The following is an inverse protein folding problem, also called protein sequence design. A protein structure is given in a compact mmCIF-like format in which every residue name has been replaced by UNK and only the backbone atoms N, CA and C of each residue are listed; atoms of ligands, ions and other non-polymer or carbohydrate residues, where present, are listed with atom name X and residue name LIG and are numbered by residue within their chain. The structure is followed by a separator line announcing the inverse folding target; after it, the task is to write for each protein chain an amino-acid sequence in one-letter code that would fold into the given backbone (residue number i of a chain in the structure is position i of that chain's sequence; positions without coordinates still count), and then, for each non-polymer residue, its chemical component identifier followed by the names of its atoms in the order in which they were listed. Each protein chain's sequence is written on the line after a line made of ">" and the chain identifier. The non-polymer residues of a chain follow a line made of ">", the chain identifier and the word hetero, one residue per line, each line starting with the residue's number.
data_IF_474768015901
#
_entry.id   IF_474768015901
#
_cell.length_a   1.000
_cell.length_b   1.000
_cell.length_c   1.000
_cell.angle_alpha   90.00
_cell.angle_beta   90.00
_cell.angle_gamma   90.00
#
_symmetry.space_group_name_H-M   'P 1'
#
loop_
_entity.id
_entity.type
_entity.pdbx_description
1 polymer ?
#
# COMPACT_ATOMS: atom_id res chain seq x y z
N UNK A 1 -22.42 7.81 -12.31
CA UNK A 1 -22.44 9.28 -13.46
C UNK A 1 -20.74 9.98 -13.78
N UNK A 2 -20.68 9.78 -15.00
CA UNK A 2 -19.65 10.08 -14.97
C UNK A 2 -19.38 11.55 -15.73
N UNK A 3 -18.88 12.71 -14.48
CA UNK A 3 -18.97 13.75 -14.49
C UNK A 3 -18.45 13.83 -16.00
N UNK A 4 -18.60 14.93 -16.86
CA UNK A 4 -17.53 15.64 -17.89
C UNK A 4 -16.17 15.86 -17.90
N UNK A 5 -15.28 15.13 -18.64
CA UNK A 5 -13.93 15.12 -18.82
C UNK A 5 -12.92 14.63 -17.30
N UNK A 6 -12.77 13.56 -17.68
CA UNK A 6 -11.44 13.22 -16.90
C UNK A 6 -11.25 11.69 -18.66
N UNK A 7 -11.18 12.11 -19.28
CA UNK A 7 -10.63 11.44 -20.45
C UNK A 7 -9.64 11.23 -20.45
N UNK A 8 -8.62 11.16 -19.65
CA UNK A 8 -7.51 10.51 -18.97
C UNK A 8 -7.59 9.40 -18.49
N UNK A 9 -8.92 9.52 -17.07
CA UNK A 9 -9.08 8.39 -16.42
C UNK A 9 -9.81 7.33 -17.72
N UNK A 10 -10.64 7.71 -18.50
CA UNK A 10 -11.44 6.99 -19.66
C UNK A 10 -10.00 6.34 -19.85
N UNK A 11 -9.33 6.46 -20.72
CA UNK A 11 -7.91 6.03 -21.74
C UNK A 11 -7.41 5.18 -21.12
N UNK A 12 -6.56 5.40 -19.69
CA UNK A 12 -6.15 4.71 -18.64
C UNK A 12 -7.08 3.29 -18.12
N UNK A 13 -8.42 3.31 -18.03
CA UNK A 13 -9.46 2.29 -17.78
C UNK A 13 -9.38 1.86 -19.15
N UNK A 14 -9.44 2.16 -20.30
CA UNK A 14 -9.42 1.25 -21.82
C UNK A 14 -8.18 0.63 -21.79
N UNK A 15 -7.37 1.69 -21.27
CA UNK A 15 -6.05 0.74 -21.88
C UNK A 15 -5.96 -0.48 -21.11
N UNK A 16 -6.09 -0.76 -19.47
CA UNK A 16 -5.94 -0.92 -18.65
C UNK A 16 -6.73 -3.04 -19.17
N UNK A 17 -8.13 -2.23 -19.55
CA UNK A 17 -9.19 -3.24 -19.63
C UNK A 17 -8.85 -3.95 -21.16
N UNK A 18 -7.61 -3.70 -21.48
CA UNK A 18 -7.06 -4.09 -22.96
C UNK A 18 -6.19 -4.44 -22.43
N UNK A 19 -5.37 -4.59 -21.79
CA UNK A 19 -4.58 -5.25 -20.65
C UNK A 19 -4.89 -6.74 -20.46
N UNK A 20 -5.94 -6.67 -20.05
CA UNK A 20 -6.29 -7.72 -18.62
C UNK A 20 -6.75 -8.46 -19.97
N UNK A 21 -7.34 -7.84 -20.81
CA UNK A 21 -8.18 -9.42 -22.08
C UNK A 21 -7.11 -9.88 -22.59
N UNK A 22 -5.71 -8.96 -22.95
CA UNK A 22 -4.24 -9.71 -23.65
C UNK A 22 -4.11 -10.73 -22.66
N UNK A 23 -4.12 -10.62 -21.66
CA UNK A 23 -3.23 -12.13 -20.73
C UNK A 23 -4.45 -12.64 -20.11
N UNK A 24 -5.80 -12.84 -20.28
CA UNK A 24 -6.69 -13.16 -19.58
C UNK A 24 -7.18 -13.30 -18.46
N UNK A 25 -6.29 -11.97 -17.80
CA UNK A 25 -6.55 -11.56 -16.43
C UNK A 25 -7.67 -11.36 -15.72
N UNK A 26 -8.70 -11.23 -16.17
CA UNK A 26 -9.72 -10.59 -15.30
C UNK A 26 -10.76 -11.93 -14.51
N UNK A 27 -9.84 -13.44 -14.92
CA UNK A 27 -10.47 -14.28 -13.42
C UNK A 27 -9.74 -14.06 -12.55
N UNK A 28 -7.67 -14.29 -12.94
CA UNK A 28 -7.04 -13.50 -11.65
C UNK A 28 -7.59 -12.14 -10.70
N UNK A 29 -8.23 -11.01 -11.45
CA UNK A 29 -8.14 -9.90 -10.81
C UNK A 29 -9.59 -10.06 -9.47
N UNK A 30 -10.31 -11.08 -10.18
CA UNK A 30 -11.82 -11.24 -9.28
C UNK A 30 -11.17 -12.28 -8.37
N UNK A 31 -10.12 -13.18 -8.27
CA UNK A 31 -9.83 -13.76 -7.57
C UNK A 31 -8.99 -13.06 -6.03
N UNK A 32 -7.61 -11.65 -6.27
CA UNK A 32 -7.92 -11.07 -5.50
C UNK A 32 -8.89 -10.35 -5.01
N UNK A 33 -9.94 -10.09 -5.38
CA UNK A 33 -11.06 -9.09 -5.27
C UNK A 33 -11.22 -9.89 -4.08
N UNK A 34 -12.04 -11.02 -4.29
CA UNK A 34 -12.79 -12.09 -3.40
C UNK A 34 -11.44 -12.46 -2.33
N UNK A 35 -10.48 -12.55 -2.23
CA UNK A 35 -9.60 -12.43 -1.06
C UNK A 35 -9.81 -11.47 -0.14
N UNK A 36 -9.62 -10.37 -0.79
CA UNK A 36 -9.92 -9.13 -0.19
C UNK A 36 -10.80 -8.95 1.03
N UNK A 37 -11.92 -9.15 -0.16
CA UNK A 37 -13.66 -9.18 0.52
C UNK A 37 -13.70 -10.75 1.83
N UNK A 38 -13.07 -11.56 1.37
CA UNK A 38 -12.98 -12.45 2.48
C UNK A 38 -12.14 -12.23 3.89
N UNK A 39 -10.72 -12.13 3.57
CA UNK A 39 -9.93 -11.34 4.77
C UNK A 39 -10.45 -10.29 5.23
N UNK A 40 -11.26 -9.25 5.09
CA UNK A 40 -12.04 -8.57 5.56
C UNK A 40 -13.14 -8.91 6.39
N UNK A 41 -13.76 -9.86 5.88
CA UNK A 41 -15.39 -10.03 6.61
C UNK A 41 -14.64 -11.42 8.00
N UNK A 42 -13.08 -11.72 8.02
CA UNK A 42 -12.40 -12.30 8.71
C UNK A 42 -12.01 -11.52 10.04
N UNK A 43 -11.15 -10.57 9.92
CA UNK A 43 -11.16 -8.84 10.21
C UNK A 43 -12.14 -8.64 11.14
N UNK A 44 -13.38 -7.93 10.49
CA UNK A 44 -14.83 -7.55 10.98
C UNK A 44 -15.38 -8.06 12.22
N UNK A 45 -15.22 -9.53 11.59
CA UNK A 45 -16.19 -10.44 12.65
C UNK A 45 -15.26 -10.67 14.08
N UNK A 46 -14.11 -10.56 13.77
CA UNK A 46 -12.91 -10.69 14.78
C UNK A 46 -13.06 -9.86 15.73
N UNK A 47 -12.73 -8.44 15.24
CA UNK A 47 -12.87 -7.38 15.93
C UNK A 47 -14.48 -6.55 16.57
N UNK A 48 -15.31 -7.30 15.82
CA UNK A 48 -16.83 -7.25 16.13
C UNK A 48 -17.40 -5.97 15.55
N UNK A 49 -16.95 -6.31 14.21
CA UNK A 49 -16.67 -4.94 13.53
C UNK A 49 -16.58 -3.36 14.38
N UNK A 50 -15.47 -3.52 14.43
CA UNK A 50 -14.21 -2.63 15.16
C UNK A 50 -13.72 -2.23 13.71
N UNK A 51 -14.45 -1.20 12.67
CA UNK A 51 -13.59 -1.11 11.18
C UNK A 51 -12.44 -0.01 12.19
N UNK A 52 -12.22 0.66 13.35
CA UNK A 52 -10.65 1.49 13.72
C UNK A 52 -9.89 0.62 13.56
N UNK A 53 -9.85 -0.49 14.72
CA UNK A 53 -8.99 -1.70 14.55
C UNK A 53 -8.70 -2.44 13.45
N UNK A 54 -9.71 -2.28 12.37
CA UNK A 54 -9.69 -2.98 11.22
C UNK A 54 -8.23 -2.36 10.25
N UNK A 55 -8.54 -0.72 10.09
CA UNK A 55 -7.69 0.17 9.81
C UNK A 55 -6.25 0.23 10.23
N UNK A 56 -6.04 0.17 11.87
CA UNK A 56 -5.11 0.17 12.67
C UNK A 56 -4.37 -1.31 12.40
N UNK A 57 -5.07 -2.10 12.61
CA UNK A 57 -4.06 -3.43 12.62
C UNK A 57 -4.61 -4.63 11.37
N UNK A 58 -4.88 -4.23 10.66
CA UNK A 58 -5.73 -5.43 9.79
C UNK A 58 -4.99 -4.87 8.54
N UNK A 59 -5.64 -5.59 7.18
CA UNK A 59 -5.44 -5.82 5.84
C UNK A 59 -6.02 -4.63 5.29
N UNK A 60 -6.75 -3.48 6.01
CA UNK A 60 -7.91 -2.65 5.79
C UNK A 60 -9.18 -2.81 5.33
N UNK A 61 -10.02 -2.05 4.63
CA UNK A 61 -10.97 -1.95 4.12
C UNK A 61 -10.90 -2.18 2.51
N UNK A 62 -11.67 -3.22 1.82
CA UNK A 62 -11.75 -3.11 0.44
C UNK A 62 -12.54 -2.30 -0.25
N UNK A 63 -12.22 -1.55 -0.94
CA UNK A 63 -13.08 -0.54 -1.73
C UNK A 63 -13.11 -1.05 -3.61
N UNK A 64 -14.21 -1.71 -3.89
CA UNK A 64 -14.58 -2.17 -5.20
C UNK A 64 -14.99 -0.96 -6.08
N UNK A 65 -13.78 -0.90 -7.39
CA UNK A 65 -13.94 0.28 -7.99
C UNK A 65 -14.33 1.52 -7.22
N UNK A 66 -13.44 1.96 -7.09
CA UNK A 66 -13.78 3.50 -6.66
C UNK A 66 -12.23 4.16 -6.81
N UNK A 67 -13.11 5.21 -7.90
CA UNK A 67 -12.31 5.86 -9.08
C UNK A 67 -11.79 5.36 -10.11
N UNK A 68 -10.93 3.99 -9.84
CA UNK A 68 -10.15 3.25 -11.16
C UNK A 68 -10.59 1.77 -10.96
N UNK A 69 -10.42 1.07 -12.43
CA UNK A 69 -11.12 -0.40 -12.35
C UNK A 69 -9.96 -1.24 -11.53
N UNK A 70 -10.72 -2.18 -10.56
CA UNK A 70 -9.42 -3.12 -9.74
C UNK A 70 -9.98 -2.90 -8.67
N UNK A 71 -9.77 -3.66 -7.74
CA UNK A 71 -9.83 -3.71 -6.40
C UNK A 71 -9.12 -3.10 -5.48
N UNK A 72 -9.06 -2.61 -4.84
CA UNK A 72 -8.59 -1.25 -4.26
C UNK A 72 -8.86 -1.52 -2.29
N UNK A 73 -7.93 -0.85 -1.73
CA UNK A 73 -7.92 -0.95 -0.17
C UNK A 73 -7.43 0.46 0.34
N UNK A 74 -8.67 0.82 1.38
CA UNK A 74 -8.40 1.50 2.17
C UNK A 74 -7.40 0.95 3.58
N UNK A 75 -6.37 1.50 3.57
CA UNK A 75 -5.21 0.65 4.11
C UNK A 75 -4.60 1.90 5.44
N UNK A 76 -4.98 2.73 5.04
CA UNK A 76 -3.78 4.16 6.45
C UNK A 76 -5.18 5.10 6.36
N UNK A 77 -5.24 5.47 7.44
CA UNK A 77 -6.00 6.80 7.80
C UNK A 77 -4.78 7.54 9.03
N UNK A 78 -4.97 9.10 8.85
CA UNK A 78 -4.36 9.77 9.65
C UNK A 78 -5.11 9.59 11.08
N UNK A 79 -4.60 9.98 12.27
CA UNK A 79 -5.58 9.80 13.77
C UNK A 79 -6.57 11.25 13.55
N UNK A 80 -6.52 11.98 12.98
CA UNK A 80 -7.25 13.25 12.62
C UNK A 80 -8.63 12.67 11.88
N UNK A 81 -8.47 12.42 10.37
CA UNK A 81 -9.07 11.81 10.06
C UNK A 81 -10.30 10.49 10.43
N UNK A 82 -9.65 10.01 11.04
CA UNK A 82 -9.71 8.82 11.75
C UNK A 82 -10.87 8.67 12.63
N UNK A 83 -10.66 10.06 13.28
CA UNK A 83 -11.64 10.32 14.26
C UNK A 83 -13.12 10.70 14.10
N UNK A 84 -12.59 11.77 12.70
CA UNK A 84 -13.76 12.56 11.69
C UNK A 84 -14.44 11.62 11.06
N UNK A 85 -14.00 10.67 10.88
CA UNK A 85 -14.80 9.68 10.31
C UNK A 85 -15.84 8.75 10.56
N UNK A 86 -17.03 8.53 10.31
CA UNK A 86 -17.88 7.32 10.50
C UNK A 86 -17.63 6.25 10.10
N UNK A 87 -16.90 5.40 10.48
CA UNK A 87 -16.19 3.98 9.56
C UNK A 87 -17.34 3.04 9.84
N UNK A 88 -18.18 3.00 10.51
CA UNK A 88 -19.10 2.38 10.97
C UNK A 88 -20.61 2.13 9.70
N UNK A 89 -20.89 3.60 9.54
CA UNK A 89 -21.39 3.48 8.15
C UNK A 89 -21.25 3.19 6.63
N UNK A 90 -19.63 3.27 6.14
CA UNK A 90 -18.91 2.41 5.34
C UNK A 90 -18.21 1.52 5.32
N UNK A 91 -18.30 0.41 6.66
CA UNK A 91 -18.74 -1.13 6.75
C UNK A 91 -19.57 -1.74 6.63
N UNK A 92 -20.75 -1.16 6.71
CA UNK A 92 -21.95 -1.94 6.41
C UNK A 92 -22.79 -1.26 5.33
N UNK A 93 -22.90 -0.17 4.89
CA UNK A 93 -22.56 0.10 2.90
C UNK A 93 -22.48 -0.58 2.64
N UNK A 94 -23.08 -1.79 1.28
CA UNK A 94 -22.74 -1.57 0.19
C UNK A 94 -21.15 -1.52 -0.45
N UNK A 95 -20.12 -2.40 -0.38
CA UNK A 95 -19.00 -1.96 -0.31
C UNK A 95 -18.51 -0.81 -1.98
N UNK A 96 -19.35 -1.57 -2.84
CA UNK A 96 -19.88 -0.85 -4.14
C UNK A 96 -20.73 0.42 -4.03
N UNK A 97 -20.82 0.85 -3.14
CA UNK A 97 -21.64 2.03 -3.41
C UNK A 97 -20.75 3.04 -2.36
N UNK A 98 -19.95 2.45 -2.01
CA UNK A 98 -18.83 3.53 -0.97
C UNK A 98 -17.60 4.06 -1.97
N UNK A 99 -17.65 3.60 -3.06
CA UNK A 99 -17.15 4.24 -3.83
C UNK A 99 -17.23 6.42 -3.94
N UNK A 100 -18.37 6.30 -3.58
CA UNK A 100 -18.76 7.79 -3.51
C UNK A 100 -18.65 8.81 -2.55
N UNK A 101 -18.13 7.73 -1.29
CA UNK A 101 -17.40 8.47 -0.06
C UNK A 101 -16.37 9.04 0.01
N UNK A 102 -15.43 8.39 -1.07
CA UNK A 102 -13.94 8.52 -1.49
C UNK A 102 -13.80 9.66 -2.35
N UNK A 103 -12.81 10.79 -2.58
CA UNK A 103 -11.78 10.97 -1.88
C UNK A 103 -11.92 11.78 0.03
N UNK A 104 -11.75 10.55 0.97
CA UNK A 104 -11.74 11.34 2.09
C UNK A 104 -10.04 11.68 2.22
N UNK A 105 -10.00 13.50 3.28
CA UNK A 105 -8.47 13.64 3.28
C UNK A 105 -8.26 13.38 4.67
N UNK A 106 -6.83 12.96 4.50
CA UNK A 106 -6.06 11.85 5.10
C UNK A 106 -6.26 10.75 5.17
N UNK A 107 -7.16 10.28 3.98
CA UNK A 107 -7.25 8.53 3.70
C UNK A 107 -6.01 8.47 2.77
N UNK A 108 -5.20 7.35 2.97
CA UNK A 108 -4.53 6.80 1.74
C UNK A 108 -5.14 5.05 1.47
N UNK A 109 -5.13 5.14 -0.06
CA UNK A 109 -5.89 4.34 -0.74
C UNK A 109 -4.87 3.38 -1.42
N UNK A 110 -4.67 2.01 -1.54
CA UNK A 110 -4.12 1.16 -2.19
C UNK A 110 -4.85 1.00 -3.54
N UNK A 111 -4.76 1.01 -4.64
CA UNK A 111 -5.14 0.52 -6.14
C UNK A 111 -4.44 -0.90 -6.58
N UNK A 112 -5.23 -2.25 -6.52
CA UNK A 112 -4.43 -3.07 -7.38
C UNK A 112 -4.82 -3.47 -8.68
N UNK A 113 -3.50 -3.25 -9.34
CA UNK A 113 -3.17 -3.76 -11.12
C UNK A 113 -2.67 -4.71 -11.11
N UNK A 114 -2.63 -4.80 -12.63
CA UNK A 114 -1.48 -5.56 -13.32
C UNK A 114 -0.27 -4.92 -14.10
N UNK A 115 0.88 -4.89 -14.41
CA UNK A 115 1.32 -4.63 -15.61
C UNK A 115 2.98 -5.57 -16.03
N UNK A 116 3.37 -5.43 -16.91
CA UNK A 116 4.32 -6.08 -17.78
C UNK A 116 5.36 -5.84 -17.08
N UNK A 117 5.99 -6.86 -16.71
CA UNK A 117 7.68 -6.72 -15.75
C UNK A 117 8.84 -7.54 -16.60
N UNK A 118 9.28 -7.42 -17.73
CA UNK A 118 10.42 -8.09 -18.09
C UNK A 118 11.48 -8.46 -17.76
N UNK A 119 11.70 -9.49 -17.69
CA UNK A 119 12.78 -10.18 -16.56
C UNK A 119 12.00 -11.11 -15.53
N UNK A 120 10.86 -11.04 -15.29
CA UNK A 120 10.00 -11.72 -14.51
C UNK A 120 8.99 -12.72 -14.66
N UNK A 121 9.04 -13.71 -14.85
CA UNK A 121 7.55 -14.64 -14.87
C UNK A 121 6.42 -14.62 -13.70
N UNK A 122 5.45 -14.55 -13.92
CA UNK A 122 4.71 -15.73 -12.61
C UNK A 122 3.26 -16.30 -13.31
N UNK A 123 3.00 -17.28 -12.51
CA UNK A 123 1.78 -18.21 -12.87
C UNK A 123 1.01 -17.71 -11.97
N UNK A 124 -0.49 -17.90 -12.90
CA UNK A 124 -1.72 -17.51 -11.84
C UNK A 124 -2.41 -18.75 -11.56
N UNK A 125 -3.67 -18.65 -10.91
CA UNK A 125 -4.92 -19.82 -10.46
C UNK A 125 -5.06 -19.79 -12.01
N UNK A 126 -5.75 -20.86 -12.05
CA UNK A 126 -6.66 -21.65 -13.53
C UNK A 126 -8.21 -21.52 -12.57
N UNK A 127 -8.49 -21.28 -13.94
CA UNK A 127 -10.42 -20.91 -14.05
C UNK A 127 -10.99 -21.55 -12.63
N UNK A 128 -10.30 -22.80 -12.64
CA UNK A 128 -10.90 -23.87 -11.58
C UNK A 128 -11.09 -23.46 -9.90
N UNK A 129 -10.14 -22.48 -10.12
CA UNK A 129 -10.17 -21.59 -8.25
C UNK A 129 -10.41 -20.20 -8.52
N UNK A 130 -11.70 -20.29 -7.55
CA UNK A 130 -12.19 -18.80 -7.48
C UNK A 130 -11.59 -17.70 -6.68
N UNK A 131 -10.23 -18.31 -6.05
CA UNK A 131 -9.18 -17.35 -4.80
C UNK A 131 -8.56 -18.04 -4.68
N UNK A 132 -7.29 -16.91 -3.80
CA UNK A 132 -6.22 -17.21 -3.94
C UNK A 132 -6.11 -17.61 -2.27
N UNK A 133 -6.80 -17.36 -1.39
CA UNK A 133 -7.28 -17.48 0.22
C UNK A 133 -7.58 -19.14 0.17
N UNK A 134 -6.88 -20.03 0.94
CA UNK A 134 -7.59 -21.02 1.53
C UNK A 134 -8.65 -20.82 2.46
N UNK A 135 -10.11 -21.16 1.86
CA UNK A 135 -11.26 -21.31 2.83
C UNK A 135 -10.99 -22.53 4.29
N UNK A 136 -10.82 -21.46 5.33
CA UNK A 136 -11.08 -22.80 6.47
C UNK A 136 -10.34 -21.62 7.70
N UNK A 137 -10.43 -21.80 9.08
CA UNK A 137 -9.53 -21.14 10.23
C UNK A 137 -9.08 -22.13 11.30
N UNK A 138 -8.20 -22.79 10.36
CA UNK A 138 -7.00 -24.24 10.87
C UNK A 138 -5.51 -23.68 10.94
N UNK A 139 -5.25 -24.78 11.89
CA UNK A 139 -3.71 -24.17 12.37
C UNK A 139 -3.39 -25.66 11.30
N UNK A 140 -3.90 -26.14 10.55
CA UNK A 140 -3.54 -27.71 9.56
C UNK A 140 -3.78 -26.97 8.20
N UNK A 141 -4.04 -25.84 7.89
CA UNK A 141 -4.09 -25.90 6.47
C UNK A 141 -2.80 -26.70 5.63
N UNK A 142 -3.65 -27.83 4.89
CA UNK A 142 -2.63 -28.91 4.00
C UNK A 142 -3.76 -28.90 3.11
N UNK A 143 -2.78 -29.20 1.93
CA UNK A 143 -3.41 -29.41 0.56
C UNK A 143 -3.78 -30.47 0.21
N UNK A 144 -4.86 -31.07 -0.16
CA UNK A 144 -5.61 -32.11 -0.48
C UNK A 144 -4.48 -32.58 -1.02
N UNK A 145 -3.75 -34.43 -1.12
CA UNK A 145 -3.19 -35.13 -1.89
C UNK A 145 -2.71 -34.64 -3.14
N UNK A 146 -4.14 -34.82 -4.06
CA UNK A 146 -4.50 -34.24 -5.58
C UNK A 146 -4.23 -32.98 -6.10
N UNK A 147 -4.20 -32.00 -4.37
CA UNK A 147 -3.50 -30.72 -5.45
C UNK A 147 -2.28 -30.15 -4.71
N UNK A 148 -1.44 -31.18 -3.94
CA UNK A 148 -0.33 -30.92 -3.87
C UNK A 148 0.92 -31.32 -4.53
N UNK A 149 0.83 -31.30 -5.83
CA UNK A 149 1.38 -31.66 -7.10
C UNK A 149 1.71 -30.11 -7.94
N UNK A 150 0.61 -29.50 -7.49
CA UNK A 150 -0.24 -28.32 -8.40
C UNK A 150 0.31 -26.89 -7.76
N UNK A 151 -0.04 -26.93 -6.74
CA UNK A 151 0.09 -25.81 -5.80
C UNK A 151 0.91 -25.98 -4.28
N UNK A 152 1.35 -24.89 -3.80
CA UNK A 152 2.17 -24.79 -2.83
C UNK A 152 1.15 -23.32 -1.03
N UNK A 153 1.40 -23.93 -0.43
CA UNK A 153 0.92 -23.39 0.45
C UNK A 153 1.76 -21.65 1.20
N UNK A 154 1.07 -20.51 0.68
CA UNK A 154 1.65 -19.61 1.09
C UNK A 154 1.25 -18.86 2.21
N UNK A 155 2.15 -18.74 4.39
CA UNK A 155 1.21 -18.41 5.11
C UNK A 155 1.46 -16.96 5.54
N UNK A 156 0.12 -16.45 5.92
CA UNK A 156 0.07 -15.37 6.28
C UNK A 156 -0.63 -15.19 7.71
N UNK A 157 -0.87 -14.09 8.01
CA UNK A 157 -1.53 -13.64 9.70
C UNK A 157 -2.40 -12.35 9.00
N UNK A 158 -3.86 -12.61 10.35
CA UNK A 158 -4.56 -11.63 10.13
C UNK A 158 -4.45 -10.85 11.02
N UNK A 159 -5.75 -9.67 11.68
CA UNK A 159 -5.85 -9.03 13.26
C UNK A 159 -5.99 -10.48 14.33
N UNK A 160 -4.75 -10.57 15.30
CA UNK A 160 -5.08 -10.74 15.93
C UNK A 160 -4.22 -11.85 16.09
N UNK A 161 -3.18 -12.35 15.04
CA UNK A 161 -2.66 -12.94 14.38
C UNK A 161 -3.47 -14.46 13.89
N UNK A 162 -4.29 -13.88 13.67
CA UNK A 162 -5.43 -15.37 13.07
C UNK A 162 -4.56 -15.42 11.91
N UNK A 163 -4.45 -17.12 11.73
CA UNK A 163 -3.61 -17.76 10.68
C UNK A 163 -4.46 -17.99 8.98
N UNK A 164 -3.84 -17.56 8.02
CA UNK A 164 -3.82 -17.16 6.82
C UNK A 164 -3.24 -17.86 5.85
N UNK A 165 -3.60 -19.09 4.72
CA UNK A 165 -3.20 -20.05 3.91
C UNK A 165 -3.66 -19.35 2.19
N UNK A 166 -2.31 -19.48 1.24
CA UNK A 166 -2.85 -18.87 0.20
C UNK A 166 -2.36 -19.71 -0.71
N UNK A 167 -2.81 -20.38 -1.93
CA UNK A 167 -2.54 -21.18 -3.36
C UNK A 167 -1.28 -20.52 -3.76
N UNK A 168 -0.46 -20.94 -3.66
CA UNK A 168 0.92 -20.53 -4.76
C UNK A 168 0.90 -21.70 -5.36
N UNK A 169 0.37 -21.21 -7.10
CA UNK A 169 0.75 -21.96 -8.34
C UNK A 169 2.20 -22.45 -8.87
N UNK A 170 2.57 -23.75 -8.33
CA UNK A 170 4.07 -24.28 -9.04
C UNK A 170 4.13 -24.16 -10.54
N UNK A 171 5.30 -23.43 -10.72
CA UNK A 171 5.91 -23.31 -12.33
C UNK A 171 5.64 -24.04 -13.38
N UNK A 172 5.50 -26.09 -12.58
CA UNK A 172 5.39 -26.97 -13.88
C UNK A 172 4.16 -27.21 -13.67
N UNK A 173 2.69 -26.76 -13.34
CA UNK A 173 1.78 -27.34 -13.55
C UNK A 173 1.41 -27.09 -15.64
N UNK A 174 0.41 -28.84 -15.29
CA UNK A 174 0.30 -28.65 -16.79
C UNK A 174 -0.85 -27.68 -17.28
N UNK A 175 -0.61 -26.87 -18.12
CA UNK A 175 -1.93 -25.49 -18.22
C UNK A 175 -1.14 -23.99 -17.51
N UNK A 176 -0.33 -23.94 -16.81
CA UNK A 176 0.54 -22.36 -15.91
C UNK A 176 1.51 -22.40 -16.98
N UNK A 177 0.49 -20.93 -17.74
CA UNK A 177 1.51 -20.04 -18.77
C UNK A 177 1.95 -19.26 -17.66
N UNK A 178 3.33 -19.32 -17.47
CA UNK A 178 4.40 -18.17 -17.33
C UNK A 178 4.01 -16.75 -17.83
N UNK A 179 3.03 -15.76 -17.36
CA UNK A 179 3.70 -14.48 -18.17
C UNK A 179 4.45 -13.70 -17.56
N UNK A 180 4.87 -12.63 -18.75
CA UNK A 180 5.79 -11.72 -17.51
C UNK A 180 5.08 -10.51 -17.73
N UNK A 181 3.95 -10.55 -16.90
CA UNK A 181 2.96 -9.34 -15.78
C UNK A 181 3.19 -9.96 -14.37
N UNK A 182 3.02 -8.96 -13.42
CA UNK A 182 3.09 -8.97 -12.40
C UNK A 182 1.93 -7.74 -11.53
N UNK A 183 1.42 -8.54 -10.75
CA UNK A 183 0.46 -8.13 -9.66
C UNK A 183 1.29 -5.82 -9.56
N UNK A 184 0.39 -4.94 -9.36
CA UNK A 184 1.27 -3.66 -9.05
C UNK A 184 0.17 -3.06 -7.90
N UNK A 185 0.99 -2.79 -6.85
CA UNK A 185 0.28 -2.05 -5.88
C UNK A 185 0.19 -0.74 -6.21
N UNK A 186 -0.55 0.31 -6.24
CA UNK A 186 0.10 1.65 -6.67
C UNK A 186 -1.02 2.80 -5.85
N UNK A 187 -0.11 3.63 -4.95
CA UNK A 187 -0.13 3.94 -3.62
C UNK A 187 -0.80 5.25 -4.22
N UNK A 188 -1.62 5.97 -3.34
CA UNK A 188 -2.39 7.04 -3.70
C UNK A 188 -2.88 7.85 -2.01
N UNK A 189 -1.81 8.75 -1.59
CA UNK A 189 -1.30 9.72 -2.84
C UNK A 189 0.10 8.44 -2.50
N UNK A 190 0.84 8.80 -3.44
CA UNK A 190 2.50 8.31 -3.26
C UNK A 190 2.99 8.63 -2.04
N UNK A 191 4.39 7.83 -1.41
CA UNK A 191 4.61 7.96 -0.52
C UNK A 191 6.15 8.51 -0.02
N UNK A 192 6.60 9.41 0.43
CA UNK A 192 7.64 9.74 0.61
C UNK A 192 8.25 8.53 1.58
N UNK A 193 9.49 7.49 1.49
CA UNK A 193 10.02 6.82 2.11
C UNK A 193 11.92 6.74 2.17
N UNK A 194 11.89 6.69 3.13
CA UNK A 194 13.36 6.80 3.42
C UNK A 194 13.87 5.25 2.28
N UNK A 195 15.44 5.48 1.89
CA UNK A 195 15.91 4.30 1.42
C UNK A 195 15.74 3.08 1.93
N UNK A 196 15.97 3.58 3.75
CA UNK A 196 16.01 1.67 4.50
C UNK A 196 15.07 1.39 4.15
N UNK A 197 13.19 1.47 3.67
CA UNK A 197 11.89 1.43 3.90
C UNK A 197 11.70 1.14 2.46
N UNK A 198 12.34 1.48 1.27
CA UNK A 198 12.34 0.74 0.32
C UNK A 198 13.05 -0.04 0.01
N UNK A 199 14.09 -0.44 0.32
CA UNK A 199 14.77 -1.75 0.76
C UNK A 199 14.37 -2.91 1.29
N UNK A 200 13.57 -2.57 2.35
CA UNK A 200 12.76 -3.62 2.96
C UNK A 200 11.53 -3.65 2.24
N UNK A 201 10.95 -2.72 1.82
CA UNK A 201 9.92 -3.48 0.60
C UNK A 201 10.49 -4.17 -0.20
N UNK A 202 11.25 -3.23 -1.07
CA UNK A 202 12.02 -4.79 -2.10
C UNK A 202 12.57 -6.41 -1.72
N UNK A 203 12.83 -6.21 -0.50
CA UNK A 203 13.33 -7.62 -0.13
C UNK A 203 11.96 -8.15 0.09
N UNK A 204 10.38 -7.97 0.76
CA UNK A 204 9.64 -8.40 0.96
C UNK A 204 8.57 -9.02 -0.36
N UNK A 205 9.03 -8.03 -1.44
CA UNK A 205 8.32 -8.59 -2.79
C UNK A 205 9.28 -9.70 -3.39
N UNK A 206 10.70 -9.61 -3.45
CA UNK A 206 11.49 -10.66 -3.72
C UNK A 206 12.34 -10.16 -4.79
N UNK A 207 12.55 -8.87 -4.99
CA UNK A 207 13.38 -8.56 -5.65
C UNK A 207 14.57 -8.12 -5.06
N UNK A 208 15.27 -9.46 -5.30
CA UNK A 208 17.16 -9.47 -5.02
C UNK A 208 18.28 -8.31 -5.53
N UNK A 209 18.67 -8.36 -4.48
CA UNK A 209 20.24 -7.51 -5.63
C UNK A 209 20.06 -5.94 -5.74
N UNK A 210 18.84 -5.00 -5.16
CA UNK A 210 18.66 -3.92 -5.20
C UNK A 210 20.07 -3.39 -4.00
N UNK A 211 21.30 -3.51 -4.71
CA UNK A 211 22.30 -2.98 -3.54
C UNK A 211 22.69 -1.01 -3.87
N UNK A 212 21.47 -0.79 -4.84
CA UNK A 212 21.41 0.79 -3.86
C UNK A 212 19.59 0.52 -4.60
N UNK A 213 19.01 1.30 -3.92
CA UNK A 213 17.31 1.12 -4.09
C UNK A 213 17.49 1.15 -5.62
N UNK A 214 15.78 0.48 -6.11
CA UNK A 214 15.48 -0.06 -7.65
C UNK A 214 15.30 1.49 -8.66
N UNK A 215 16.46 2.01 -8.82
CA UNK A 215 16.66 3.45 -9.03
C UNK A 215 17.49 3.44 -10.45
N UNK A 216 17.32 2.65 -11.50
CA UNK A 216 17.81 1.71 -12.41
C UNK A 216 16.10 1.04 -13.39
N UNK A 217 15.46 1.74 -13.23
CA UNK A 217 14.10 2.10 -14.52
C UNK A 217 13.86 3.62 -14.16
N UNK A 218 14.76 4.50 -15.14
CA UNK A 218 13.91 5.75 -15.73
C UNK A 218 12.53 5.28 -16.61
N UNK A 219 11.15 5.12 -15.56
CA UNK A 219 9.82 5.93 -16.30
C UNK A 219 10.06 6.28 -17.13
N UNK A 220 9.62 6.36 -18.61
CA UNK A 220 9.53 7.00 -19.76
C UNK A 220 8.39 8.14 -19.68
N UNK A 221 7.93 8.00 -18.25
CA UNK A 221 7.13 9.62 -17.72
C UNK A 221 7.29 10.54 -16.45
N UNK A 222 9.00 10.15 -16.20
CA UNK A 222 9.68 11.74 -15.61
C UNK A 222 9.61 11.81 -14.35
N UNK A 223 9.02 10.94 -13.37
CA UNK A 223 8.88 11.48 -11.86
C UNK A 223 9.28 10.39 -10.65
N UNK A 224 10.65 10.18 -10.86
CA UNK A 224 11.30 9.63 -9.25
C UNK A 224 11.57 11.05 -9.06
N UNK A 225 11.41 11.63 -7.88
CA UNK A 225 11.65 12.54 -6.95
C UNK A 225 13.07 12.16 -5.88
N UNK A 226 14.31 12.16 -6.19
CA UNK A 226 14.98 12.02 -4.95
C UNK A 226 15.50 13.31 -4.43
N UNK A 227 15.03 13.48 -3.00
CA UNK A 227 15.57 14.46 -1.99
C UNK A 227 15.50 13.99 -0.61
N UNK A 228 15.95 15.02 0.31
CA UNK A 228 16.21 14.39 1.96
C UNK A 228 14.26 13.84 2.23
N UNK A 229 14.35 13.66 3.36
CA UNK A 229 12.96 13.05 3.88
C UNK A 229 12.13 14.24 4.28
N UNK A 230 13.32 15.18 4.91
CA UNK A 230 12.84 16.48 4.94
C UNK A 230 11.68 17.01 3.68
N UNK A 231 12.62 17.32 2.91
CA UNK A 231 12.26 18.08 1.76
C UNK A 231 10.85 17.20 1.36
N UNK A 232 11.09 15.97 0.70
CA UNK A 232 9.99 15.38 0.06
C UNK A 232 8.27 15.93 1.39
N UNK A 233 8.87 15.23 3.21
CA UNK A 233 7.84 16.02 3.75
C UNK A 233 7.20 17.35 3.87
N UNK A 234 7.84 18.17 3.37
CA UNK A 234 8.01 19.43 3.86
C UNK A 234 7.18 20.38 2.68
N UNK A 235 7.74 20.16 0.95
CA UNK A 235 7.67 20.52 0.01
C UNK A 235 6.03 21.11 -0.04
N UNK A 236 5.59 21.13 0.26
CA UNK A 236 3.90 21.22 0.15
C UNK A 236 3.47 22.64 1.53
N UNK A 237 3.77 22.53 2.48
CA UNK A 237 4.04 23.87 3.53
C UNK A 237 5.52 25.12 3.29
N UNK A 238 6.47 24.46 2.77
CA UNK A 238 7.77 25.61 1.83
C UNK A 238 7.35 25.92 1.10
N UNK A 239 6.50 25.37 -0.67
CA UNK A 239 6.16 25.81 -1.64
C UNK A 239 5.75 27.09 -1.82
N UNK A 240 5.74 28.16 -0.55
CA UNK A 240 4.88 29.09 -0.99
C UNK A 240 6.42 30.24 -0.72
N UNK A 241 7.65 29.79 -0.15
CA UNK A 241 8.74 30.74 -0.61
C UNK A 241 10.06 30.61 -1.00
N UNK A 242 9.95 29.81 -2.15
CA UNK A 242 11.44 29.80 -2.66
C UNK A 242 12.77 29.70 -2.24
N UNK A 243 12.56 29.34 -1.36
CA UNK A 243 13.96 29.33 -0.16
C UNK A 243 14.63 27.87 -0.10
N UNK A 244 15.69 27.75 -0.39
CA UNK A 244 16.11 26.58 -0.67
C UNK A 244 16.21 26.01 0.99
N UNK A 245 15.87 24.15 1.40
CA UNK A 245 15.34 23.57 2.22
C UNK A 245 16.44 23.56 3.06
N UNK A 246 17.92 23.14 2.34
CA UNK A 246 18.95 22.92 2.86
C UNK A 246 19.95 24.26 4.42
N UNK A 247 19.18 25.35 4.43
CA UNK A 247 19.69 26.09 5.02
C UNK A 247 18.89 26.97 5.98
N UNK A 248 17.71 26.29 6.35
CA UNK A 248 16.50 26.54 7.26
C UNK A 248 16.42 25.67 8.66
N UNK A 249 16.17 26.60 9.40
CA UNK A 249 16.07 26.11 10.87
C UNK A 249 14.34 26.13 10.74
N UNK A 250 13.62 24.97 11.36
CA UNK A 250 12.06 25.21 11.34
C UNK A 250 11.91 25.56 13.43
N UNK A 251 11.17 26.18 13.69
CA UNK A 251 10.69 26.45 14.87
C UNK A 251 9.29 26.12 15.08
N UNK A 252 8.75 25.15 15.36
CA UNK A 252 7.52 25.12 15.23
C UNK A 252 6.44 25.12 16.82
N UNK A 253 5.85 26.01 17.61
CA UNK A 253 5.24 26.49 18.60
C UNK A 253 3.92 25.98 18.45
N UNK A 254 3.09 25.01 19.34
CA UNK A 254 1.70 24.80 19.00
C UNK A 254 0.87 25.80 20.14
N UNK A 255 -0.01 26.15 19.84
CA UNK A 255 -1.30 26.91 20.55
C UNK A 255 -0.96 27.16 22.40
N UNK A 256 -1.28 25.39 22.73
CA UNK A 256 -1.47 25.32 23.72
C UNK A 256 -0.11 24.59 24.95
N UNK A 257 1.11 24.97 24.25
CA UNK A 257 2.08 24.13 24.63
C UNK A 257 3.63 25.27 24.53
N UNK A 258 4.21 25.38 26.07
CA UNK A 258 5.06 25.79 26.48
C UNK A 258 6.82 25.36 25.27
N UNK A 259 6.36 24.00 25.24
CA UNK A 259 7.45 23.86 24.40
C UNK A 259 7.56 24.46 22.55
N UNK A 260 8.66 24.70 22.59
CA UNK A 260 9.40 24.68 21.54
C UNK A 260 9.76 23.71 20.76
N UNK A 261 10.00 23.18 19.45
CA UNK A 261 10.12 22.56 18.53
C UNK A 261 11.17 23.00 17.65
N UNK A 262 12.88 22.62 17.69
CA UNK A 262 13.72 23.00 16.60
C UNK A 262 14.48 21.82 15.85
N UNK A 263 13.42 22.19 14.52
CA UNK A 263 14.60 20.89 14.25
C UNK A 263 15.22 21.50 12.82
N UNK A 264 16.64 21.15 12.65
CA UNK A 264 18.10 21.30 11.91
C UNK A 264 18.03 20.86 10.96
N UNK A 265 18.01 21.02 9.75
CA UNK A 265 17.63 20.16 8.54
C UNK A 265 19.15 19.77 8.06
N UNK A 266 19.82 19.73 8.61
CA UNK A 266 20.97 19.05 9.11
C UNK A 266 21.26 17.54 8.76
N UNK A 267 19.79 16.76 8.48
CA UNK A 267 19.50 15.42 8.43
C UNK A 267 19.26 15.25 6.88
N UNK A 268 20.88 14.78 6.03
CA UNK A 268 20.65 14.29 4.59
C UNK A 268 20.32 12.85 4.93
N UNK A 269 19.02 12.67 5.11
CA UNK A 269 18.68 11.02 5.08
C UNK A 269 17.67 11.09 3.94
N UNK A 270 18.57 10.47 2.94
CA UNK A 270 18.09 9.94 1.44
C UNK A 270 16.74 9.17 1.32
N UNK A 271 15.78 10.04 0.76
CA UNK A 271 14.36 9.71 0.38
C UNK A 271 14.04 9.65 -1.25
N UNK A 272 12.80 8.44 -1.40
CA UNK A 272 12.15 8.30 -2.23
C UNK A 272 10.97 8.35 -2.33
N UNK A 273 9.95 8.99 -3.31
CA UNK A 273 9.05 8.54 -3.83
C UNK A 273 8.32 7.31 -3.86
N UNK A 274 7.59 6.55 -3.38
CA UNK A 274 7.19 5.18 -3.41
C UNK A 274 5.62 5.12 -4.42
N UNK A 275 5.38 5.23 -5.27
CA UNK A 275 4.09 5.41 -6.33
C UNK A 275 3.26 4.03 -6.44
N UNK A 276 4.02 3.44 -6.98
CA UNK A 276 3.83 1.68 -7.25
C UNK A 276 4.45 0.81 -6.52
N UNK A 277 4.57 -0.54 -6.18
CA UNK A 277 5.13 -1.61 -5.62
C UNK A 277 5.07 -3.11 -6.36
N UNK A 278 5.13 -3.39 -7.27
CA UNK A 278 5.75 -4.81 -7.66
C UNK A 278 5.24 -6.12 -6.93
N UNK A 279 3.99 -6.73 -7.28
CA UNK A 279 3.82 -8.25 -6.37
C UNK A 279 3.61 -9.26 -6.75
N UNK A 280 4.32 -10.22 -6.76
CA UNK A 280 4.55 -11.68 -7.79
C UNK A 280 2.94 -12.29 -6.91
N UNK A 281 2.79 -12.49 -6.25
CA UNK A 281 1.63 -13.04 -4.84
C UNK A 281 1.03 -12.45 -4.46
N UNK A 282 -0.74 -12.52 -4.32
CA UNK A 282 -1.36 -11.98 -3.54
C UNK A 282 -1.05 -11.77 -2.14
N UNK A 283 -0.59 -12.38 -1.41
CA UNK A 283 -0.10 -12.92 -0.03
C UNK A 283 1.37 -11.72 0.59
N UNK A 284 1.56 -11.57 -0.82
CA UNK A 284 3.04 -9.82 -0.57
C UNK A 284 2.26 -8.86 0.15
N UNK A 285 0.81 -8.77 -0.34
CA UNK A 285 0.03 -7.10 -0.36
C UNK A 285 0.45 -7.14 1.56
N UNK A 286 -0.09 -8.30 2.26
CA UNK A 286 -0.08 -8.35 3.69
C UNK A 286 0.85 -7.74 4.31
N UNK A 287 2.47 -8.29 4.02
CA UNK A 287 3.59 -7.67 5.26
C UNK A 287 3.81 -6.28 4.43
N UNK A 288 3.78 -6.30 3.22
CA UNK A 288 3.59 -5.08 2.48
C UNK A 288 3.18 -3.25 3.34
N UNK A 289 1.63 -3.78 3.62
CA UNK A 289 0.68 -3.11 4.36
C UNK A 289 1.02 -2.96 5.75
N UNK A 290 0.69 -4.31 6.17
CA UNK A 290 0.38 -4.75 7.34
C UNK A 290 1.23 -4.75 8.36
N UNK A 291 1.29 -4.69 9.75
CA UNK A 291 1.50 -5.32 11.49
C UNK A 291 1.82 -6.43 11.40
N UNK A 292 2.66 -7.19 11.34
CA UNK A 292 2.39 -8.51 11.76
C UNK A 292 3.84 -8.82 12.96
N UNK A 293 2.64 -9.77 13.99
CA UNK A 293 3.69 -9.86 15.36
C UNK A 293 3.58 -11.40 15.31
N UNK A 294 5.15 -11.46 14.42
CA UNK A 294 5.25 -13.19 14.51
C UNK A 294 6.52 -13.37 15.74
N UNK A 295 5.78 -13.80 16.85
CA UNK A 295 6.67 -14.65 17.76
C UNK A 295 7.21 -16.05 16.91
N UNK A 296 8.29 -16.20 17.35
CA UNK A 296 9.39 -15.68 18.31
C UNK A 296 11.08 -15.70 17.88
N UNK A 297 10.72 -15.02 16.35
CA UNK A 297 11.72 -14.14 15.43
C UNK A 297 11.07 -12.54 15.50
N UNK A 298 11.71 -11.29 16.18
CA UNK A 298 11.18 -9.92 15.85
C UNK A 298 12.17 -9.89 14.40
N UNK A 299 11.18 -9.82 13.74
CA UNK A 299 11.95 -9.04 12.43
C UNK A 299 10.84 -8.13 11.93
N UNK A 300 10.74 -7.02 12.48
CA UNK A 300 9.80 -5.79 12.42
C UNK A 300 9.58 -5.82 11.24
N UNK A 301 9.03 -6.02 10.08
CA UNK A 301 8.40 -4.85 8.67
C UNK A 301 7.09 -4.67 8.66
N UNK A 302 6.96 -3.99 9.82
CA UNK A 302 5.63 -2.82 9.78
C UNK A 302 6.27 -1.40 8.83
N UNK A 303 6.19 -1.77 7.56
CA UNK A 303 7.21 -0.92 6.96
C UNK A 303 6.06 0.38 6.13
N UNK A 304 5.14 0.15 5.25
CA UNK A 304 3.80 1.19 5.04
C UNK A 304 3.86 1.94 5.95
N UNK A 305 3.10 1.22 6.98
CA UNK A 305 1.53 2.24 8.01
C UNK A 305 2.49 3.06 8.80
N UNK A 306 3.48 2.57 9.47
CA UNK A 306 4.56 3.29 10.83
C UNK A 306 5.15 4.11 9.77
N UNK A 307 5.51 3.60 8.80
CA UNK A 307 6.56 4.93 7.93
C UNK A 307 5.12 5.84 7.72
N UNK A 308 3.72 5.57 7.07
CA UNK A 308 2.85 6.91 7.11
C UNK A 308 2.64 7.17 8.63
N UNK A 309 2.68 6.91 9.62
CA UNK A 309 2.57 7.62 10.78
C UNK A 309 3.70 7.88 10.64
N UNK A 310 5.17 8.00 10.92
CA UNK A 310 5.80 8.97 10.94
C UNK A 310 5.61 9.89 10.25
N UNK A 311 5.51 9.75 8.71
CA UNK A 311 5.13 10.61 7.99
C UNK A 311 4.05 11.88 8.44
N UNK A 312 3.12 11.33 9.03
CA UNK A 312 2.11 12.28 9.73
C UNK A 312 2.73 12.56 10.93
N UNK A 313 3.07 12.22 11.74
CA UNK A 313 3.84 13.09 13.05
C UNK A 313 4.37 14.22 12.31
N UNK A 314 5.58 13.76 12.04
CA UNK A 314 6.55 14.60 11.17
C UNK A 314 6.06 16.12 10.28
N UNK A 315 5.17 15.53 9.70
CA UNK A 315 4.30 16.54 9.22
C UNK A 315 3.65 17.56 9.82
N UNK A 316 2.98 17.14 10.91
CA UNK A 316 1.73 18.01 11.84
C UNK A 316 3.04 18.86 13.09
N UNK A 317 4.51 18.58 12.89
CA UNK A 317 4.90 19.59 13.35
C UNK A 317 5.02 21.11 12.18
N UNK A 318 4.98 20.70 11.23
CA UNK A 318 4.62 21.61 10.01
C UNK A 318 3.38 22.49 10.20
N UNK A 319 3.43 23.46 10.60
CA UNK A 319 1.87 23.86 10.87
C UNK A 319 2.16 25.03 10.73
N UNK A 320 0.66 26.06 10.74
CA UNK A 320 0.77 27.53 10.37
C UNK A 320 1.60 28.59 10.86
N UNK A 321 1.86 27.75 12.28
CA UNK A 321 3.00 27.96 12.75
C UNK A 321 4.45 28.30 13.24
N UNK A 322 4.80 27.48 12.05
CA UNK A 322 5.62 27.11 12.15
C UNK A 322 7.03 28.20 11.06
N UNK A 323 7.62 28.83 11.81
CA UNK A 323 8.52 29.93 11.03
C UNK A 323 10.10 28.91 10.80
N UNK A 324 10.50 29.37 9.66
CA UNK A 324 11.35 29.20 8.62
C UNK A 324 12.88 30.66 9.50
N UNK A 325 13.90 29.92 10.62
CA UNK A 325 14.86 30.77 10.98
C UNK A 325 16.13 30.64 9.97
N UNK A 326 16.83 31.37 9.09
CA UNK A 326 17.81 31.00 8.84
C UNK A 326 19.03 31.37 9.91
N UNK A 327 19.86 30.47 9.34
CA UNK A 327 21.34 29.76 10.72
C UNK A 327 22.11 31.27 11.14
N UNK A 328 21.82 32.33 10.45
CA UNK A 328 22.72 33.75 10.89
C UNK A 328 21.94 34.43 11.94
N UNK A 329 20.67 33.80 12.71
CA UNK A 329 20.37 34.73 14.08
C UNK A 329 20.65 34.03 15.17
N UNK A 330 21.83 34.24 15.41
CA UNK A 330 22.03 34.12 17.05
C UNK A 330 22.62 35.09 17.68
#
# INVERSE_FOLDING_TARGET
>A
MARRGDFQAFKENLSFLAFLDKWNAFHTMKCVQTDLQNIFAIESLTTMHDYESVMAKGHGIPLLHSGKWGPSLVYWTTPISRRATQWSIIGETDLAHNASAFPIEGVCLAFLGMEEYPGRTTTFLPDSKSQYLVPGNDAAFALPPSEASQYRLVHGTSINDHPLAFYDPVQSTEGGIAVPVLFCLKLSPPIAATAAVGKAIAALVGIEGATDPMIEHESAAGDLVYASMEELLTRSATARKGIPLTSLKFKSKFEDQVQSYVFSADSDVPAIVIQKIPIAHPAQILPVLNFAHSYPTPKHHQILRKHLAFNALFRSCFNPFTLAIAESER
#
